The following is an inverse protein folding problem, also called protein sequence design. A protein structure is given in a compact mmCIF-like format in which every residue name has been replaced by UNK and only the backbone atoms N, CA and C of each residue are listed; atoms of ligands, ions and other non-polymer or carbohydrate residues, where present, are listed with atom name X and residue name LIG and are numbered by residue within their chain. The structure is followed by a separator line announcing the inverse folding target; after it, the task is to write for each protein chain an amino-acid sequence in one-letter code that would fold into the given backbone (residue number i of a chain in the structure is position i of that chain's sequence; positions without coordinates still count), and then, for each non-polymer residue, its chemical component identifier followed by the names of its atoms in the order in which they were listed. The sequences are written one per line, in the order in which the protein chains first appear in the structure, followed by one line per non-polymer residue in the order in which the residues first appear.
data_IF_447268338090
#
_entry.id   IF_447268338090
#
_cell.length_a   1.000
_cell.length_b   1.000
_cell.length_c   1.000
_cell.angle_alpha   90.00
_cell.angle_beta   90.00
_cell.angle_gamma   90.00
#
_symmetry.space_group_name_H-M   'P 1'
#
loop_
_entity.id
_entity.type
_entity.pdbx_description
1 polymer ?
#
# COMPACT_ATOMS: atom_id res chain seq x y z
N UNK A 1 18.64 17.52 13.97
CA UNK A 1 18.78 17.18 12.59
C UNK A 1 17.45 15.80 12.44
N UNK A 2 16.57 16.17 12.93
CA UNK A 2 15.37 14.75 13.21
C UNK A 2 13.93 15.52 12.90
N UNK A 3 13.12 15.35 11.87
CA UNK A 3 11.61 15.10 11.77
C UNK A 3 11.03 15.44 10.39
N UNK A 4 11.83 15.31 9.22
CA UNK A 4 11.34 16.05 7.86
C UNK A 4 10.25 14.62 7.20
N UNK A 5 10.11 13.41 8.01
CA UNK A 5 9.13 12.58 6.92
C UNK A 5 7.92 12.54 7.88
N UNK A 6 7.99 12.92 9.10
CA UNK A 6 6.68 13.18 10.45
C UNK A 6 5.49 14.18 9.79
N UNK A 7 6.68 15.63 9.48
CA UNK A 7 5.98 16.34 9.27
C UNK A 7 5.33 16.29 7.62
N UNK A 8 5.79 15.89 6.57
CA UNK A 8 5.18 15.46 5.58
C UNK A 8 4.21 14.69 5.59
N UNK A 9 4.23 13.70 6.55
CA UNK A 9 2.59 13.08 7.19
C UNK A 9 1.80 13.90 8.05
N UNK A 10 2.26 14.39 8.73
CA UNK A 10 1.27 15.65 8.91
C UNK A 10 0.51 16.19 8.42
N UNK A 11 1.00 16.90 7.49
CA UNK A 11 0.67 17.35 6.54
C UNK A 11 -0.01 17.21 5.22
N UNK A 12 0.03 16.31 5.00
CA UNK A 12 -0.99 15.28 3.96
C UNK A 12 -2.60 14.91 4.87
N UNK A 13 -2.31 14.72 5.97
CA UNK A 13 -3.53 14.50 7.20
C UNK A 13 -4.13 15.09 7.65
N UNK A 14 -3.65 16.65 7.85
CA UNK A 14 -4.27 17.67 8.15
C UNK A 14 -4.97 18.12 6.50
N UNK A 15 -3.95 18.30 5.33
CA UNK A 15 -5.01 18.37 3.99
C UNK A 15 -6.03 17.70 3.73
N UNK A 16 -6.11 16.42 4.11
CA UNK A 16 -6.97 15.16 4.15
C UNK A 16 -8.90 15.75 4.89
N UNK A 17 -7.53 16.06 6.13
CA UNK A 17 -8.88 16.31 7.09
C UNK A 17 -9.26 17.93 6.85
N UNK A 18 -8.75 19.07 6.04
CA UNK A 18 -9.46 19.74 5.63
C UNK A 18 -10.22 19.85 4.42
N UNK A 19 -10.31 18.72 3.73
CA UNK A 19 -11.10 18.10 2.65
C UNK A 19 -12.34 17.46 2.60
N UNK A 20 -12.45 16.36 3.71
CA UNK A 20 -13.41 15.60 4.07
C UNK A 20 -14.20 16.23 5.48
N UNK A 21 -13.65 17.53 5.85
CA UNK A 21 -14.77 18.18 6.79
C UNK A 21 -14.72 17.39 8.59
N UNK A 22 -13.68 16.36 8.22
CA UNK A 22 -13.57 15.65 9.36
C UNK A 22 -12.46 16.21 10.56
N UNK A 23 -12.38 15.52 11.75
CA UNK A 23 -11.21 16.36 12.69
C UNK A 23 -9.99 15.91 12.18
N UNK A 24 -8.97 16.42 12.73
CA UNK A 24 -7.65 15.87 12.14
C UNK A 24 -7.53 14.20 12.95
N UNK A 25 -7.89 14.10 14.13
CA UNK A 25 -7.30 12.91 14.73
C UNK A 25 -8.26 11.92 14.04
N UNK A 26 -9.37 11.98 13.94
CA UNK A 26 -9.96 11.08 13.09
C UNK A 26 -10.28 10.51 11.61
N UNK A 27 -9.01 11.74 10.78
CA UNK A 27 -8.43 11.27 10.04
C UNK A 27 -7.05 10.87 10.09
N UNK A 28 -6.22 11.21 10.90
CA UNK A 28 -4.87 10.37 11.09
C UNK A 28 -5.68 8.85 11.53
N UNK A 29 -6.31 8.42 12.40
CA UNK A 29 -6.25 7.22 12.91
C UNK A 29 -6.43 6.76 11.69
N UNK A 30 -7.12 7.27 10.80
CA UNK A 30 -7.66 6.28 9.58
C UNK A 30 -6.73 5.93 8.65
N UNK A 31 -5.96 6.84 8.35
CA UNK A 31 -4.60 6.93 7.45
C UNK A 31 -3.46 5.73 7.94
N UNK A 32 -3.08 5.95 9.26
CA UNK A 32 -2.61 5.14 10.38
C UNK A 32 -3.25 3.58 10.07
N UNK A 33 -4.34 3.70 10.03
CA UNK A 33 -4.90 1.83 9.83
C UNK A 33 -5.13 1.72 8.57
N UNK A 34 -5.19 2.49 7.53
CA UNK A 34 -5.17 2.32 6.08
C UNK A 34 -3.14 1.46 6.13
N UNK A 35 -2.06 2.56 6.63
CA UNK A 35 -0.85 1.82 6.29
C UNK A 35 -0.74 0.88 6.57
N UNK A 36 -0.93 0.46 8.20
CA UNK A 36 -0.75 -0.82 8.79
C UNK A 36 -1.19 -2.25 7.89
N UNK A 37 -2.61 -1.62 7.38
CA UNK A 37 -3.28 -2.85 6.31
C UNK A 37 -2.33 -2.99 5.40
N UNK A 38 -1.87 -2.25 4.57
CA UNK A 38 -0.76 -1.96 3.51
C UNK A 38 0.38 -2.84 3.70
N UNK A 39 0.71 -2.34 5.36
CA UNK A 39 1.79 -3.04 5.37
C UNK A 39 1.76 -4.73 5.61
N UNK A 40 1.00 -5.08 6.10
CA UNK A 40 0.32 -6.57 6.76
C UNK A 40 0.10 -7.07 5.11
N UNK A 41 -0.54 -6.58 4.34
CA UNK A 41 -0.34 -7.59 2.88
C UNK A 41 0.94 -7.39 2.25
N UNK A 42 1.64 -6.30 1.98
CA UNK A 42 3.05 -6.57 2.14
C UNK A 42 3.95 -7.75 2.76
N UNK A 43 3.75 -8.13 4.03
CA UNK A 43 4.39 -8.54 4.82
C UNK A 43 3.91 -10.10 4.78
N UNK A 44 2.88 -10.66 4.77
CA UNK A 44 2.24 -11.69 4.77
C UNK A 44 1.88 -12.20 3.42
N UNK A 45 1.97 -11.12 2.60
CA UNK A 45 1.79 -11.80 1.03
C UNK A 45 0.83 -12.84 0.66
N UNK A 46 -0.24 -12.35 1.21
CA UNK A 46 -1.44 -13.46 1.35
C UNK A 46 -2.38 -12.57 -0.03
N UNK A 47 -2.43 -11.91 -0.11
CA UNK A 47 -3.41 -11.22 -0.85
C UNK A 47 -2.39 -9.65 -1.74
N UNK A 48 -3.03 -9.07 -2.29
CA UNK A 48 -3.39 -7.81 -2.97
C UNK A 48 -3.78 -6.66 -3.09
N UNK A 49 -3.20 -5.52 -2.81
CA UNK A 49 -3.98 -4.21 -2.73
C UNK A 49 -3.53 -3.26 -3.87
N UNK A 50 -4.89 -3.23 -4.93
CA UNK A 50 -4.74 -2.76 -6.17
C UNK A 50 -5.42 -1.25 -5.58
N UNK A 51 -5.04 0.09 -6.04
CA UNK A 51 -5.78 1.41 -5.85
C UNK A 51 -5.67 1.66 -7.35
N UNK A 52 -6.99 2.31 -7.65
CA UNK A 52 -7.28 2.71 -8.73
C UNK A 52 -6.40 3.76 -8.82
N UNK A 53 -5.64 4.19 -10.49
CA UNK A 53 -4.88 4.88 -10.56
C UNK A 53 -3.72 5.76 -9.38
N UNK A 54 -3.37 4.89 -8.20
CA UNK A 54 -2.44 5.11 -7.78
C UNK A 54 -1.29 3.75 -7.87
N UNK A 55 -1.72 2.44 -7.92
CA UNK A 55 -0.91 1.33 -8.37
C UNK A 55 -1.42 0.08 -7.38
N UNK A 56 -0.43 -1.15 -7.42
CA UNK A 56 -0.70 -2.13 -6.67
C UNK A 56 0.55 -2.55 -5.36
N UNK A 57 0.10 -2.95 -4.67
CA UNK A 57 0.99 -2.90 -3.46
C UNK A 57 0.65 -4.76 -3.10
N UNK A 58 1.80 -5.21 -3.39
CA UNK A 58 2.04 -6.83 -3.47
C UNK A 58 3.16 -7.39 -2.81
N UNK A 59 3.11 -8.42 -2.22
CA UNK A 59 4.65 -9.13 -2.01
C UNK A 59 5.39 -9.57 -3.25
N UNK A 60 6.99 -8.99 -3.35
CA UNK A 60 7.35 -9.50 -4.42
C UNK A 60 7.76 -11.37 -4.68
N UNK A 61 7.91 -11.67 -3.37
CA UNK A 61 8.13 -13.27 -2.87
C UNK A 61 7.19 -14.10 -3.74
N UNK A 62 5.69 -13.43 -3.46
CA UNK A 62 4.59 -13.84 -4.43
C UNK A 62 4.49 -14.28 -5.65
N UNK A 63 4.70 -12.79 -6.33
CA UNK A 63 4.54 -12.50 -7.85
C UNK A 63 4.92 -13.56 -8.47
N UNK A 64 6.35 -14.06 -8.00
CA UNK A 64 7.18 -15.24 -8.81
C UNK A 64 6.36 -16.87 -9.15
N UNK A 65 5.19 -16.80 -8.37
CA UNK A 65 4.27 -18.08 -8.50
C UNK A 65 3.20 -18.06 -9.36
N UNK A 66 2.80 -16.49 -9.86
CA UNK A 66 1.56 -16.75 -10.83
C UNK A 66 1.98 -16.38 -12.38
N UNK A 67 3.26 -16.89 -12.63
CA UNK A 67 3.93 -16.90 -13.83
C UNK A 67 4.52 -18.16 -14.44
N UNK A 68 3.39 -18.91 -14.94
CA UNK A 68 4.22 -20.56 -15.37
C UNK A 68 2.63 -21.03 -16.13
N UNK A 69 1.94 -20.16 -17.07
CA UNK A 69 1.75 -21.25 -18.24
C UNK A 69 2.99 -21.54 -19.01
N UNK A 70 3.21 -23.19 -19.01
CA UNK A 70 3.83 -23.88 -19.36
C UNK A 70 3.67 -23.88 -20.75
N UNK A 71 4.71 -23.56 -21.69
CA UNK A 71 5.12 -23.79 -23.37
C UNK A 71 6.03 -24.39 -23.20
N UNK A 72 6.26 -25.90 -22.32
CA UNK A 72 7.90 -26.67 -22.72
C UNK A 72 7.06 -27.59 -24.12
N UNK A 73 7.48 -26.85 -25.26
CA UNK A 73 7.39 -28.01 -26.39
C UNK A 73 9.08 -28.53 -26.45
N UNK A 74 9.22 -29.92 -26.21
CA UNK A 74 10.45 -30.45 -26.91
C UNK A 74 10.25 -30.50 -28.32
N UNK A 75 10.92 -29.83 -29.41
CA UNK A 75 11.00 -30.86 -30.62
C UNK A 75 12.32 -31.28 -30.87
N UNK A 76 12.27 -32.29 -30.94
CA UNK A 76 13.57 -33.16 -31.45
C UNK A 76 14.64 -33.03 -31.94
#
# INVERSE_FOLDING_TARGET
MLNSGNDKINSIISEIARKSDLSYEVVKHACLFQFELVEKVIKEGTEEIRLPYLGRFVNKKNIRRSGVGRTQSNNN
#
